data_IF_395723340046
#
_entry.id   IF_395723340046
#
_cell.length_a   1.000
_cell.length_b   1.000
_cell.length_c   1.000
_cell.angle_alpha   90.00
_cell.angle_beta   90.00
_cell.angle_gamma   90.00
#
_symmetry.space_group_name_H-M   'P 1'
#
loop_
_entity.id
_entity.type
_entity.pdbx_description
1 polymer ?
#
# COMPACT_ATOMS: atom_id res chain seq x y z
N UNK A 1 19.72 10.20 -5.89
CA UNK A 1 18.40 10.81 -4.89
C UNK A 1 18.43 11.94 -6.09
N UNK A 2 16.68 12.53 -5.82
CA UNK A 2 16.20 13.24 -6.60
C UNK A 2 16.48 14.52 -5.56
N UNK A 3 16.87 15.61 -6.06
CA UNK A 3 16.43 16.86 -5.45
C UNK A 3 15.46 17.38 -5.24
N UNK A 4 15.09 18.00 -3.65
CA UNK A 4 13.90 18.11 -2.93
C UNK A 4 12.95 19.04 -3.68
N UNK A 5 14.12 20.09 -4.27
CA UNK A 5 13.38 21.34 -5.30
C UNK A 5 12.96 20.89 -6.20
N UNK A 6 13.44 19.44 -7.39
CA UNK A 6 13.04 19.07 -8.23
C UNK A 6 11.48 18.21 -8.11
N UNK A 7 11.84 17.48 -7.17
CA UNK A 7 10.82 16.85 -6.80
C UNK A 7 9.21 18.10 -6.46
N UNK A 8 9.15 18.51 -5.56
CA UNK A 8 8.33 19.75 -5.70
C UNK A 8 8.07 20.63 -6.76
N UNK A 9 8.81 20.76 -7.89
CA UNK A 9 8.39 21.60 -9.16
C UNK A 9 7.55 20.72 -9.81
N UNK A 10 8.12 19.45 -9.84
CA UNK A 10 7.64 18.22 -10.65
C UNK A 10 6.05 17.99 -10.36
N UNK A 11 6.08 17.27 -8.83
CA UNK A 11 4.92 16.61 -8.37
C UNK A 11 3.46 17.80 -7.70
N UNK A 12 3.98 19.13 -7.34
CA UNK A 12 3.47 20.49 -7.95
C UNK A 12 2.41 20.18 -9.17
N UNK A 13 3.54 20.50 -10.22
CA UNK A 13 2.70 20.38 -11.44
C UNK A 13 1.94 19.39 -11.67
N UNK A 14 2.50 17.83 -11.41
CA UNK A 14 1.58 17.23 -11.83
C UNK A 14 -0.11 17.14 -11.38
N UNK A 15 -0.03 17.70 -9.68
CA UNK A 15 -1.36 18.24 -9.15
C UNK A 15 -1.64 19.11 -9.57
N UNK A 16 -1.33 19.98 -10.07
CA UNK A 16 -2.03 21.20 -10.66
C UNK A 16 -2.81 20.93 -11.90
N UNK A 17 -1.96 19.90 -12.91
CA UNK A 17 -2.91 19.32 -13.93
C UNK A 17 -3.11 18.41 -13.78
N UNK A 18 -4.31 17.88 -12.51
CA UNK A 18 -5.22 17.08 -12.19
C UNK A 18 -4.50 15.41 -12.40
N UNK A 19 -3.52 15.20 -12.46
CA UNK A 19 -2.56 13.72 -12.88
C UNK A 19 -1.93 13.71 -11.67
N UNK A 20 -1.49 14.05 -10.46
CA UNK A 20 -1.01 13.30 -9.52
C UNK A 20 -2.11 12.54 -8.42
N UNK A 21 -0.95 11.44 -8.11
CA UNK A 21 -1.90 9.67 -7.43
C UNK A 21 -0.92 9.94 -6.41
N UNK A 22 -1.68 9.21 -4.90
CA UNK A 22 -0.67 8.52 -3.50
C UNK A 22 -0.73 7.42 -3.38
N UNK A 23 0.29 6.69 -3.69
CA UNK A 23 0.11 5.18 -3.09
C UNK A 23 0.27 5.07 -1.86
N UNK A 24 -0.42 4.69 -1.11
CA UNK A 24 0.07 4.71 0.53
C UNK A 24 0.41 3.09 1.11
N UNK A 25 1.23 3.27 2.47
CA UNK A 25 1.23 1.46 2.83
C UNK A 25 1.33 2.06 4.22
N UNK A 26 1.22 0.89 5.07
CA UNK A 26 1.33 0.70 6.04
C UNK A 26 2.44 1.55 7.52
N UNK A 27 3.75 2.18 6.34
CA UNK A 27 4.40 2.97 7.35
C UNK A 27 3.52 4.38 7.37
N UNK A 28 2.74 4.39 6.43
CA UNK A 28 1.81 6.05 6.98
C UNK A 28 0.79 5.97 8.14
N UNK A 29 0.10 4.47 7.86
CA UNK A 29 -1.03 4.46 9.19
C UNK A 29 -0.24 3.98 10.45
N UNK A 30 1.25 3.37 10.76
CA UNK A 30 1.65 3.13 11.71
C UNK A 30 1.56 4.88 12.42
N UNK A 31 2.36 5.36 11.91
CA UNK A 31 2.41 6.87 12.52
C UNK A 31 0.57 7.31 13.33
N UNK A 32 -0.13 6.70 13.02
CA UNK A 32 -1.51 6.75 13.64
C UNK A 32 -1.98 5.86 14.67
N UNK A 33 -1.12 4.84 14.82
CA UNK A 33 -1.31 3.99 16.08
C UNK A 33 -1.47 2.44 15.36
N UNK A 34 -1.59 2.05 13.77
CA UNK A 34 -1.89 1.33 13.80
C UNK A 34 -0.52 0.27 13.30
N UNK A 35 -0.50 -1.08 13.28
CA UNK A 35 0.16 -2.13 13.72
C UNK A 35 0.84 -2.70 12.15
N UNK A 36 2.06 -2.79 11.85
CA UNK A 36 2.26 -3.24 10.53
C UNK A 36 2.35 -4.62 10.76
N UNK A 37 2.91 -5.41 9.71
CA UNK A 37 3.05 -6.93 9.04
C UNK A 37 3.66 -7.60 9.83
N UNK A 38 4.91 -7.33 10.55
CA UNK A 38 5.56 -7.86 11.55
C UNK A 38 4.56 -7.97 13.27
N UNK A 39 4.13 -6.74 13.36
CA UNK A 39 3.40 -6.26 14.63
C UNK A 39 1.73 -7.80 14.37
N UNK A 40 1.70 -7.48 13.64
CA UNK A 40 0.14 -8.28 13.16
C UNK A 40 0.54 -9.40 12.97
N UNK A 41 1.30 -10.31 13.11
CA UNK A 41 1.89 -11.67 12.45
C UNK A 41 2.63 -12.54 13.49
N UNK A 42 2.91 -11.16 14.79
CA UNK A 42 4.22 -12.16 15.59
C UNK A 42 3.68 -12.71 16.43
N UNK A 43 2.26 -12.72 16.61
CA UNK A 43 1.82 -13.69 18.18
C UNK A 43 1.36 -14.91 17.44
N UNK A 44 1.35 -14.62 16.50
CA UNK A 44 0.52 -16.02 15.45
C UNK A 44 1.83 -17.02 14.93
N UNK A 45 2.75 -16.22 14.72
CA UNK A 45 4.28 -16.74 14.13
C UNK A 45 4.69 -17.61 15.22
N UNK A 46 4.88 -16.97 16.72
CA UNK A 46 5.01 -17.77 18.44
C UNK A 46 3.87 -18.97 18.16
N UNK A 47 3.09 -18.72 17.98
CA UNK A 47 1.95 -20.09 18.08
C UNK A 47 3.06 -20.96 17.58
N UNK A 48 3.24 -21.25 16.30
CA UNK A 48 3.93 -22.29 15.33
C UNK A 48 5.08 -22.20 15.19
N UNK A 49 5.49 -21.48 16.54
CA UNK A 49 7.09 -21.60 16.58
C UNK A 49 8.31 -21.15 15.90
N UNK A 50 7.37 -20.10 14.94
CA UNK A 50 8.58 -19.13 14.17
C UNK A 50 8.64 -17.52 14.82
N UNK A 51 9.49 -16.75 14.48
CA UNK A 51 9.70 -15.50 14.56
C UNK A 51 9.80 -14.55 13.69
N UNK A 52 8.88 -13.76 13.75
CA UNK A 52 8.71 -13.01 12.19
C UNK A 52 10.06 -12.06 11.95
N UNK A 53 10.97 -11.88 13.00
CA UNK A 53 12.35 -11.04 12.42
C UNK A 53 13.14 -11.67 12.16
N UNK A 54 13.16 -13.02 12.14
CA UNK A 54 14.10 -13.99 10.99
C UNK A 54 13.43 -14.29 9.70
N UNK A 55 12.36 -14.80 9.62
CA UNK A 55 11.69 -14.75 8.41
C UNK A 55 11.83 -13.82 7.44
N UNK A 56 12.20 -14.03 6.32
CA UNK A 56 12.08 -12.89 5.27
C UNK A 56 10.89 -13.28 3.98
N UNK A 57 9.82 -13.62 4.41
CA UNK A 57 8.62 -13.74 3.43
C UNK A 57 7.59 -13.59 4.48
N UNK A 58 6.81 -12.73 4.63
CA UNK A 58 5.61 -12.57 6.08
C UNK A 58 4.89 -13.45 5.24
N UNK A 59 4.13 -12.89 4.30
CA UNK A 59 3.28 -13.79 3.58
C UNK A 59 2.93 -15.22 3.66
N UNK A 60 4.31 -15.73 3.55
CA UNK A 60 4.58 -17.58 4.32
C UNK A 60 4.06 -17.54 4.98
N UNK A 61 4.57 -16.46 6.15
CA UNK A 61 4.34 -16.72 7.79
C UNK A 61 2.59 -17.23 7.65
N UNK A 62 2.33 -16.18 7.64
CA UNK A 62 0.85 -16.22 7.55
C UNK A 62 0.13 -17.42 7.10
N UNK A 63 0.44 -17.67 5.86
CA UNK A 63 0.70 -19.13 5.24
C UNK A 63 0.33 -20.30 6.03
N UNK A 64 1.62 -20.82 6.72
CA UNK A 64 2.10 -21.57 7.32
C UNK A 64 1.23 -21.86 9.05
N UNK A 65 0.65 -20.82 9.22
CA UNK A 65 -0.29 -20.16 10.17
C UNK A 65 -1.73 -20.68 9.95
N UNK A 66 -1.93 -20.78 8.73
CA UNK A 66 -3.35 -21.05 8.49
C UNK A 66 -3.28 -22.42 7.56
N UNK A 67 -2.47 -23.10 7.47
CA UNK A 67 -1.83 -24.88 7.11
C UNK A 67 -1.53 -25.15 8.61
N UNK A 68 -1.10 -25.09 9.37
CA UNK A 68 -1.06 -25.52 10.56
C UNK A 68 -2.46 -26.14 11.32
N UNK A 69 -3.44 -24.89 11.42
CA UNK A 69 -4.48 -24.52 12.20
C UNK A 69 -5.08 -25.02 11.28
N UNK A 70 -5.34 -25.00 10.34
CA UNK A 70 -6.15 -25.94 9.33
C UNK A 70 -7.50 -24.83 9.05
N UNK A 71 -7.01 -23.43 9.38
CA UNK A 71 -8.25 -22.72 9.30
C UNK A 71 -7.50 -21.06 9.61
N UNK A 72 -8.42 -20.12 8.50
CA UNK A 72 -8.04 -18.74 9.03
C UNK A 72 -8.77 -17.37 9.88
N UNK A 73 -9.49 -18.29 10.45
CA UNK A 73 -10.37 -17.04 11.77
C UNK A 73 -9.71 -16.22 12.41
N UNK A 74 -8.76 -16.83 12.92
CA UNK A 74 -7.70 -15.75 13.74
C UNK A 74 -6.58 -15.08 13.16
N UNK A 75 -6.38 -15.30 11.58
CA UNK A 75 -5.96 -13.92 10.76
C UNK A 75 -7.20 -13.27 10.96
N UNK A 76 -8.27 -13.49 10.17
CA UNK A 76 -9.37 -12.34 10.50
C UNK A 76 -9.70 -11.70 11.84
N UNK A 77 -9.89 -12.16 12.37
CA UNK A 77 -10.01 -11.84 13.38
C UNK A 77 -9.09 -10.77 13.91
N UNK A 78 -7.59 -11.17 13.77
CA UNK A 78 -6.46 -10.28 13.89
C UNK A 78 -7.00 -9.08 13.43
N UNK A 79 -7.00 -9.12 12.02
CA UNK A 79 -7.12 -7.85 11.21
C UNK A 79 -8.48 -6.96 12.02
N UNK A 80 -9.44 -7.44 11.53
CA UNK A 80 -10.59 -6.62 12.52
C UNK A 80 -9.92 -5.99 14.19
N UNK A 81 -9.79 -6.44 14.90
CA UNK A 81 -9.09 -5.93 16.27
C UNK A 81 -8.22 -5.36 16.34
N UNK A 82 -7.47 -4.80 15.36
CA UNK A 82 -6.09 -4.51 14.86
C UNK A 82 -6.03 -3.29 14.41
N UNK A 83 -7.45 -3.43 12.86
CA UNK A 83 -7.58 -1.99 12.21
C UNK A 83 -8.81 -1.23 12.68
N UNK A 84 -10.32 -2.26 13.00
CA UNK A 84 -10.99 -1.49 13.84
C UNK A 84 -11.02 -0.32 14.80
N UNK A 85 -10.12 0.14 15.06
CA UNK A 85 -10.03 0.76 16.24
C UNK A 85 -10.14 2.35 15.62
N UNK A 86 -10.10 3.52 16.87
CA UNK A 86 -10.32 5.10 16.47
C UNK A 86 -8.59 5.19 16.45
N UNK A 87 -7.98 6.10 14.81
CA UNK A 87 -7.03 5.68 14.37
C UNK A 87 -6.97 7.89 14.81
N UNK A 88 -5.42 7.40 15.41
CA UNK A 88 -4.78 8.91 16.02
C UNK A 88 -4.53 9.62 14.76
N UNK A 89 -5.22 11.00 14.54
CA UNK A 89 -4.46 11.71 13.18
C UNK A 89 -3.12 11.72 13.22
N UNK A 90 -3.02 12.00 12.26
CA UNK A 90 -1.62 11.95 11.75
C UNK A 90 -1.23 13.03 10.72
N UNK A 91 -0.59 13.84 10.89
CA UNK A 91 0.21 15.26 10.74
C UNK A 91 0.26 14.77 9.13
N UNK A 92 0.96 13.97 8.71
CA UNK A 92 1.51 13.29 7.60
C UNK A 92 0.15 13.27 6.34
N UNK A 93 -0.98 12.53 7.04
CA UNK A 93 -2.27 12.14 5.90
C UNK A 93 -3.01 13.35 5.78
N UNK A 94 -3.23 14.13 7.06
CA UNK A 94 -3.68 15.12 7.09
C UNK A 94 -3.31 16.44 5.97
N UNK A 95 -1.67 16.83 5.65
CA UNK A 95 -1.30 17.20 4.27
C UNK A 95 -1.81 16.35 3.60
N UNK A 96 -1.67 15.28 3.27
CA UNK A 96 -1.91 14.92 2.06
C UNK A 96 -3.64 15.08 1.58
N UNK A 97 -4.50 14.77 2.61
CA UNK A 97 -6.18 15.17 2.45
C UNK A 97 -6.45 16.26 1.95
N UNK A 98 -5.25 17.53 2.43
CA UNK A 98 -5.65 18.67 1.79
C UNK A 98 -5.64 19.06 0.86
N UNK A 99 -4.48 18.25 0.37
CA UNK A 99 -3.77 18.42 -1.41
C UNK A 99 -5.35 18.45 -2.62
N UNK A 100 -5.08 18.44 -3.63
CA UNK A 100 -6.09 18.54 -4.48
C UNK A 100 -6.05 17.47 -5.33
N UNK A 101 -5.60 16.32 -4.87
CA UNK A 101 -5.21 14.66 -5.43
C UNK A 101 -6.82 14.43 -5.85
N UNK A 102 -6.98 13.51 -6.55
CA UNK A 102 -8.23 12.78 -6.64
C UNK A 102 -7.50 11.00 -6.55
N UNK A 103 -6.97 10.74 -6.97
CA UNK A 103 -6.16 9.05 -6.75
C UNK A 103 -5.82 8.99 -5.65
N UNK A 104 -5.80 8.17 -4.84
CA UNK A 104 -5.23 7.58 -3.96
C UNK A 104 -5.41 5.99 -3.96
N UNK A 105 -4.68 5.28 -3.81
CA UNK A 105 -4.34 4.12 -3.69
C UNK A 105 -3.47 3.00 -2.67
N UNK A 106 -3.77 2.16 -2.03
CA UNK A 106 -3.56 1.64 -0.80
C UNK A 106 -3.17 0.02 -0.60
N UNK A 107 -2.57 -0.67 -0.25
CA UNK A 107 -2.49 -2.48 0.39
C UNK A 107 -2.96 -1.80 1.88
N UNK A 108 -3.54 -0.81 2.68
CA UNK A 108 -3.36 -1.07 3.78
C UNK A 108 -5.37 -1.52 4.20
N UNK A 109 -5.35 -2.20 5.33
CA UNK A 109 -6.75 -2.37 5.41
C UNK A 109 -7.52 -1.06 6.30
N UNK A 110 -6.85 -0.31 7.21
CA UNK A 110 -7.38 0.47 8.09
C UNK A 110 -8.43 1.23 7.15
N UNK A 111 -8.92 2.59 7.24
CA UNK A 111 -9.49 3.46 7.20
C UNK A 111 -9.00 4.54 7.52
N UNK A 112 -8.06 5.09 7.33
CA UNK A 112 -7.39 6.22 7.95
C UNK A 112 -7.47 7.46 7.01
N UNK A 113 -7.25 6.82 5.56
CA UNK A 113 -7.12 7.69 4.24
C UNK A 113 -8.38 8.16 4.10
N UNK A 114 -9.39 7.21 3.89
CA UNK A 114 -10.73 7.36 3.45
C UNK A 114 -11.33 8.44 5.12
N UNK A 115 -11.56 8.42 6.00
CA UNK A 115 -11.49 9.02 7.47
C UNK A 115 -11.37 9.98 7.31
N UNK A 116 -9.41 10.86 6.90
CA UNK A 116 -9.07 12.08 7.28
C UNK A 116 -9.74 12.69 5.70
N UNK A 117 -9.59 12.14 4.76
CA UNK A 117 -10.38 12.64 3.67
C UNK A 117 -11.61 13.42 4.07
N UNK A 118 -12.67 12.55 3.97
CA UNK A 118 -13.87 12.73 5.04
C UNK A 118 -14.19 13.80 5.77
N UNK A 119 -12.90 14.07 7.04
CA UNK A 119 -12.96 14.84 7.46
C UNK A 119 -12.18 16.36 7.07
N UNK A 120 -11.72 16.42 6.31
CA UNK A 120 -11.18 17.50 5.47
C UNK A 120 -12.43 17.85 4.48
N UNK A 121 -13.76 17.55 4.15
CA UNK A 121 -14.82 17.61 3.66
C UNK A 121 -15.10 17.65 2.24
N UNK A 122 -13.88 16.01 2.00
CA UNK A 122 -14.25 15.15 0.69
C UNK A 122 -15.24 14.60 0.62
N UNK A 123 -16.02 14.50 -0.49
CA UNK A 123 -16.75 13.26 -1.07
C UNK A 123 -16.07 12.06 -1.57
N UNK A 124 -15.95 10.75 -0.91
CA UNK A 124 -15.19 9.76 -1.34
C UNK A 124 -15.83 8.86 -1.59
N UNK A 125 -15.13 8.36 -2.92
CA UNK A 125 -15.46 6.69 -3.37
C UNK A 125 -14.74 5.79 -2.89
N UNK A 126 -14.96 4.76 -2.53
CA UNK A 126 -13.87 3.85 -1.97
C UNK A 126 -14.34 2.62 -2.87
N UNK A 127 -13.11 2.12 -3.56
CA UNK A 127 -13.39 0.85 -3.65
C UNK A 127 -12.26 -0.43 -3.28
N UNK A 128 -13.10 -0.94 -2.87
CA UNK A 128 -13.05 -2.21 -2.06
C UNK A 128 -12.86 -3.49 -2.99
N UNK A 129 -13.74 -3.65 -3.55
CA UNK A 129 -14.31 -4.85 -4.74
C UNK A 129 -14.08 -4.78 -6.49
N UNK A 130 -13.70 -5.83 -7.07
CA UNK A 130 -13.68 -5.85 -8.45
C UNK A 130 -15.17 -5.14 -8.97
N UNK A 131 -16.41 -5.17 -8.42
CA UNK A 131 -17.64 -4.71 -9.13
C UNK A 131 -17.55 -3.35 -8.32
N UNK A 132 -17.09 -2.82 -7.54
CA UNK A 132 -17.17 -1.09 -6.78
C UNK A 132 -15.98 -0.88 -8.14
N UNK A 133 -15.38 -0.94 -8.76
CA UNK A 133 -14.78 -0.40 -10.28
C UNK A 133 -15.27 -0.07 -10.91
N UNK A 134 -16.72 -0.70 -11.30
CA UNK A 134 -17.73 -0.53 -12.60
C UNK A 134 -18.76 0.67 -11.99
N UNK A 135 -18.60 1.17 -10.56
CA UNK A 135 -19.63 2.02 -9.92
C UNK A 135 -19.01 3.29 -9.78
N UNK A 136 -19.14 4.15 -10.21
CA UNK A 136 -18.79 5.85 -9.34
C UNK A 136 -19.28 6.58 -8.67
N UNK A 137 -19.20 7.21 -7.80
CA UNK A 137 -20.23 8.39 -6.93
C UNK A 137 -20.04 9.43 -8.35
N UNK A 138 -20.89 9.87 -7.90
CA UNK A 138 -21.14 10.84 -8.59
C UNK A 138 -20.67 12.28 -7.70
N UNK A 139 -19.85 13.06 -8.57
CA UNK A 139 -19.25 14.31 -7.93
C UNK A 139 -18.57 13.93 -6.77
N UNK A 140 -17.56 13.07 -6.42
CA UNK A 140 -16.92 12.86 -5.56
C UNK A 140 -15.24 13.83 -5.85
N UNK A 141 -14.88 13.85 -4.90
CA UNK A 141 -13.48 15.04 -4.99
C UNK A 141 -12.12 13.98 -4.60
N UNK A 142 -12.61 12.70 -4.14
CA UNK A 142 -11.16 11.34 -4.08
C UNK A 142 -11.84 10.08 -4.54
N UNK A 143 -10.80 9.38 -4.96
CA UNK A 143 -11.30 7.90 -5.36
C UNK A 143 -10.49 6.88 -4.24
N UNK A 144 -10.41 5.78 -3.33
CA UNK A 144 -9.91 5.34 -2.96
C UNK A 144 -9.78 3.66 -2.97
N UNK A 145 -8.87 3.37 -3.80
CA UNK A 145 -8.36 2.48 -4.12
C UNK A 145 -7.93 1.42 -3.03
N UNK A 146 -8.63 0.33 -2.66
CA UNK A 146 -7.74 -0.90 -1.37
C UNK A 146 -7.55 -1.91 -2.21
N UNK A 147 -6.94 -2.15 -2.57
CA UNK A 147 -6.51 -3.34 -3.52
C UNK A 147 -6.17 -5.03 -3.08
N UNK A 148 -6.15 -4.46 -1.24
CA UNK A 148 -5.78 -5.69 -0.81
C UNK A 148 -6.91 -6.15 0.08
N UNK A 149 -8.03 -5.16 -0.15
CA UNK A 149 -9.25 -5.18 0.91
C UNK A 149 -9.28 -4.26 2.01
N UNK A 150 -10.35 -4.72 3.00
CA UNK A 150 -10.68 -3.75 3.82
C UNK A 150 -10.96 -4.58 5.09
N UNK A 151 -10.55 -4.13 6.42
CA UNK A 151 -10.93 -4.47 7.70
C UNK A 151 -12.20 -5.09 7.99
N UNK A 152 -12.84 -4.19 7.54
CA UNK A 152 -14.72 -4.47 8.07
C UNK A 152 -15.12 -5.59 7.31
N UNK A 153 -14.26 -6.59 6.20
CA UNK A 153 -14.62 -7.67 5.82
C UNK A 153 -12.95 -8.27 5.31
N UNK A 154 -12.58 -8.91 6.74
CA UNK A 154 -11.20 -9.54 6.91
C UNK A 154 -11.20 -10.74 5.87
N UNK A 155 -12.02 -11.61 5.47
CA UNK A 155 -11.69 -13.12 4.63
C UNK A 155 -11.74 -12.63 3.53
N UNK A 156 -11.90 -11.11 3.14
CA UNK A 156 -11.38 -10.72 1.72
C UNK A 156 -10.10 -10.08 1.99
N UNK A 157 -9.56 -10.08 2.67
CA UNK A 157 -8.25 -8.98 2.84
C UNK A 157 -7.15 -9.91 1.93
N UNK A 158 -6.25 -9.27 1.27
CA UNK A 158 -5.04 -10.42 0.51
C UNK A 158 -3.75 -10.20 1.51
N UNK A 159 -3.90 -11.74 2.33
CA UNK A 159 -2.85 -11.69 3.31
C UNK A 159 -2.01 -12.55 3.42
N UNK A 160 -1.84 -13.92 3.18
CA UNK A 160 -1.55 -15.58 2.88
C UNK A 160 -1.40 -15.45 1.41
N UNK A 161 -0.08 -16.48 1.16
CA UNK A 161 0.17 -16.96 -0.18
C UNK A 161 -0.84 -17.25 -0.77
N UNK A 162 -1.88 -18.26 -0.56
CA UNK A 162 -2.88 -17.90 -1.52
C UNK A 162 -3.72 -17.20 -2.46
N UNK A 163 -3.91 -15.85 -1.36
CA UNK A 163 -5.15 -14.62 -1.78
C UNK A 163 -4.04 -14.06 -3.02
N UNK A 164 -2.36 -14.08 -2.98
CA UNK A 164 -1.70 -13.69 -3.75
C UNK A 164 -1.21 -14.35 -4.85
N UNK A 165 -0.96 -15.65 -4.99
CA UNK A 165 -1.38 -16.35 -6.00
C UNK A 165 -2.71 -16.46 -6.86
N UNK A 166 -4.01 -16.50 -5.98
CA UNK A 166 -5.20 -16.02 -6.72
C UNK A 166 -5.58 -14.91 -7.26
N UNK A 167 -4.95 -13.79 -6.99
CA UNK A 167 -4.55 -12.45 -6.85
C UNK A 167 -5.32 -12.29 -8.25
N UNK A 168 -4.42 -12.68 -9.57
CA UNK A 168 -5.15 -12.00 -10.78
C UNK A 168 -6.30 -12.78 -11.22
N UNK A 169 -6.63 -13.74 -10.30
CA UNK A 169 -8.17 -14.68 -10.70
C UNK A 169 -9.01 -13.18 -10.18
N UNK A 170 -8.94 -13.13 -8.89
CA UNK A 170 -10.16 -12.44 -7.98
C UNK A 170 -9.87 -11.38 -8.10
N UNK A 171 -8.97 -10.50 -8.68
CA UNK A 171 -8.50 -8.92 -8.38
C UNK A 171 -7.85 -8.51 -9.50
N UNK A 172 -7.78 -9.04 -10.71
CA UNK A 172 -7.82 -8.52 -11.97
C UNK A 172 -7.85 -6.96 -12.56
N UNK A 173 -8.83 -7.01 -12.22
CA UNK A 173 -9.07 -5.17 -12.35
C UNK A 173 -8.52 -4.25 -11.76
N UNK A 174 -8.51 -4.74 -10.56
CA UNK A 174 -7.43 -3.55 -9.89
C UNK A 174 -6.14 -3.55 -10.46
N UNK A 175 -5.57 -4.63 -10.44
CA UNK A 175 -4.31 -4.58 -11.06
C UNK A 175 -4.13 -4.15 -12.85
N UNK A 176 -5.30 -4.29 -13.25
CA UNK A 176 -5.91 -3.60 -14.39
C UNK A 176 -5.46 -1.84 -14.71
N UNK A 177 -6.64 -1.64 -13.29
CA UNK A 177 -6.73 0.03 -13.11
C UNK A 177 -5.52 0.70 -12.69
N UNK A 178 -4.20 0.13 -11.72
CA UNK A 178 -3.48 0.47 -11.19
C UNK A 178 -2.50 0.83 -12.76
N UNK A 179 -2.41 -0.49 -13.02
CA UNK A 179 -1.30 0.10 -14.43
C UNK A 179 -1.17 1.18 -15.34
N UNK A 180 -2.92 1.16 -16.03
CA UNK A 180 -3.73 2.37 -16.19
C UNK A 180 -2.83 3.87 -15.89
N UNK A 181 -3.47 3.79 -14.62
CA UNK A 181 -3.12 5.04 -13.39
C UNK A 181 -1.48 5.30 -13.35
N UNK A 182 -0.94 4.09 -12.94
CA UNK A 182 0.91 3.99 -13.19
C UNK A 182 1.28 4.46 -14.63
N UNK A 183 0.73 4.35 -15.90
CA UNK A 183 1.12 5.07 -17.04
C UNK A 183 0.97 6.65 -17.16
N UNK A 184 -0.53 6.62 -16.61
CA UNK A 184 -0.96 8.19 -17.01
C UNK A 184 -1.02 9.26 -15.95
N UNK A 185 -0.87 8.50 -14.38
CA UNK A 185 -0.51 9.85 -13.52
C UNK A 185 0.88 9.82 -12.99
N UNK A 186 1.34 10.39 -12.08
CA UNK A 186 2.55 10.41 -11.16
C UNK A 186 2.44 10.63 -9.93
N UNK A 187 2.96 9.09 -9.49
CA UNK A 187 2.47 8.81 -8.19
C UNK A 187 3.74 9.43 -7.51
N UNK A 188 3.08 9.74 -5.87
CA UNK A 188 3.52 9.41 -4.53
C UNK A 188 3.82 8.53 -4.08
N UNK A 189 4.63 7.80 -3.61
CA UNK A 189 4.48 6.26 -3.04
C UNK A 189 4.93 6.60 -1.52
N UNK A 190 4.27 6.58 -0.28
CA UNK A 190 4.48 6.89 0.68
C UNK A 190 4.46 5.63 2.04
N UNK A 191 5.06 5.85 3.15
CA UNK A 191 5.31 4.74 3.72
C UNK A 191 4.90 3.31 3.00
N UNK A 192 5.62 2.80 2.17
CA UNK A 192 5.73 1.88 1.32
C UNK A 192 6.70 1.17 1.76
N UNK A 193 7.30 -0.12 1.43
CA UNK A 193 8.35 -1.00 1.59
C UNK A 193 8.67 -1.34 0.32
N UNK A 194 7.58 -1.57 -0.81
CA UNK A 194 8.04 -2.16 -2.21
C UNK A 194 8.25 -3.86 -2.29
N UNK A 195 8.05 -4.12 -0.80
CA UNK A 195 8.09 -5.61 -0.47
C UNK A 195 6.77 -6.75 -1.20
N UNK A 196 5.44 -5.80 -2.02
CA UNK A 196 4.64 -6.22 -2.52
C UNK A 196 4.60 -6.82 -3.33
N UNK A 197 4.54 -8.29 -3.78
CA UNK A 197 4.66 -8.82 -5.10
C UNK A 197 4.00 -8.74 -6.16
N UNK A 198 3.00 -8.32 -6.20
CA UNK A 198 1.69 -7.92 -6.80
C UNK A 198 2.75 -6.02 -7.31
N UNK A 199 2.44 -5.46 -6.60
CA UNK A 199 3.20 -3.97 -6.45
C UNK A 199 4.33 -4.25 -8.14
N UNK A 200 5.22 -5.14 -7.40
CA UNK A 200 7.01 -5.83 -8.36
C UNK A 200 6.40 -5.86 -9.03
N UNK A 201 5.72 -6.74 -9.63
CA UNK A 201 5.08 -7.64 -10.75
C UNK A 201 4.48 -6.39 -11.69
N UNK A 202 3.63 -5.62 -11.01
CA UNK A 202 3.13 -4.31 -12.12
C UNK A 202 4.19 -3.51 -12.64
N UNK A 203 4.64 -2.59 -11.85
CA UNK A 203 6.20 -1.74 -12.14
C UNK A 203 7.20 -2.10 -12.40
N UNK A 204 7.61 -3.70 -12.70
CA UNK A 204 8.30 -4.58 -13.74
C UNK A 204 7.82 -4.52 -15.37
N UNK A 205 6.90 -4.68 -15.68
CA UNK A 205 6.01 -5.12 -16.66
C UNK A 205 5.22 -3.67 -16.89
N UNK A 206 5.49 -2.37 -16.37
CA UNK A 206 5.50 -0.91 -16.64
C UNK A 206 6.79 -0.63 -17.34
N UNK A 207 7.62 -0.73 -16.62
CA UNK A 207 9.29 -0.47 -17.15
C UNK A 207 9.47 -0.99 -18.06
N UNK A 208 9.33 -2.55 -18.50
CA UNK A 208 9.16 -3.56 -19.65
C UNK A 208 8.81 -2.50 -20.53
N UNK A 209 7.01 -2.42 -20.94
CA UNK A 209 6.45 -1.93 -21.57
C UNK A 209 7.14 -0.40 -23.14
N UNK A 210 7.01 0.31 -21.39
CA UNK A 210 7.15 1.85 -21.41
C UNK A 210 8.45 2.23 -21.90
N UNK A 211 9.74 1.67 -21.40
CA UNK A 211 11.46 1.94 -21.40
C UNK A 211 11.71 3.48 -20.95
N UNK A 212 12.09 3.95 -21.72
CA UNK A 212 12.79 5.46 -21.30
C UNK A 212 11.16 6.28 -21.31
N UNK A 213 10.39 5.95 -21.89
CA UNK A 213 8.96 7.04 -21.71
C UNK A 213 7.78 6.94 -21.07
N UNK A 214 8.22 6.31 -19.63
CA UNK A 214 7.09 5.89 -18.52
C UNK A 214 7.75 7.21 -17.74
N UNK A 215 6.87 7.46 -16.88
CA UNK A 215 6.42 8.49 -16.25
C UNK A 215 7.68 8.21 -15.21
N UNK A 216 8.26 9.81 -14.41
CA UNK A 216 8.83 9.37 -12.68
C UNK A 216 7.59 9.00 -11.86
N UNK A 217 7.99 8.17 -11.00
CA UNK A 217 7.35 8.17 -9.90
C UNK A 217 8.37 8.79 -8.85
N UNK A 218 7.81 9.08 -7.81
CA UNK A 218 8.28 9.45 -6.28
C UNK A 218 8.02 8.61 -5.34
N UNK A 219 9.48 8.37 -4.30
CA UNK A 219 9.00 7.34 -3.21
C UNK A 219 9.60 8.39 -2.27
N UNK A 220 9.13 8.60 -0.93
CA UNK A 220 9.89 8.77 0.41
C UNK A 220 9.85 7.76 1.01
N UNK A 221 10.96 7.62 1.14
CA UNK A 221 12.11 6.88 2.02
C UNK A 221 12.68 7.52 3.51
N UNK A 222 12.59 7.04 4.64
CA UNK A 222 13.20 7.45 5.84
C UNK A 222 14.88 6.96 5.30
N UNK A 223 15.65 8.16 5.68
CA UNK A 223 16.94 8.00 5.11
C UNK A 223 17.55 7.09 6.14
N UNK A 224 18.22 6.04 5.84
CA UNK A 224 18.93 4.63 6.50
C UNK A 224 20.47 5.31 7.26
N UNK A 225 20.32 4.71 8.58
CA UNK A 225 21.58 5.69 9.11
C UNK A 225 22.30 4.69 9.03
N UNK A 226 24.08 4.79 8.47
CA UNK A 226 25.27 4.27 8.44
C UNK A 226 25.51 2.71 9.43
N UNK A 227 24.85 2.45 10.69
CA UNK A 227 24.64 1.12 11.01
C UNK A 227 23.76 -0.19 10.37
N UNK A 228 22.59 0.40 9.79
CA UNK A 228 22.13 -0.40 9.29
C UNK A 228 22.00 -0.45 8.34
N UNK A 229 22.73 0.06 7.05
CA UNK A 229 23.56 -0.34 6.18
C UNK A 229 24.50 -1.41 6.09
N UNK A 230 24.90 -2.03 7.02
CA UNK A 230 25.52 -3.26 7.48
C UNK A 230 24.82 -4.21 7.02
N UNK A 231 23.68 -4.11 7.57
CA UNK A 231 22.46 -5.33 8.00
C UNK A 231 21.77 -5.62 6.63
N UNK A 232 21.81 -4.71 5.92
CA UNK A 232 20.94 -4.74 4.82
C UNK A 232 21.76 -5.04 3.72
N UNK A 233 21.58 -6.13 2.78
CA UNK A 233 22.40 -6.52 1.34
C UNK A 233 22.93 -5.21 0.79
N UNK A 234 24.03 -4.98 0.11
CA UNK A 234 24.25 -4.24 -1.05
C UNK A 234 23.31 -4.28 -2.20
N UNK A 235 22.41 -5.21 -2.58
CA UNK A 235 21.63 -5.57 -3.60
C UNK A 235 20.43 -5.07 -3.31
N UNK A 236 19.96 -4.81 -2.29
CA UNK A 236 18.78 -4.05 -1.67
C UNK A 236 18.65 -2.85 -2.31
N UNK A 237 20.02 -2.15 -2.01
CA UNK A 237 20.64 -0.52 -2.48
C UNK A 237 20.71 -0.59 -3.99
N UNK A 238 21.27 -1.51 -4.06
CA UNK A 238 21.61 -1.24 -6.20
C UNK A 238 20.27 -0.88 -6.33
N UNK A 239 19.23 -2.09 -6.33
CA UNK A 239 17.92 -1.89 -6.88
C UNK A 239 17.39 -0.93 -6.67
N UNK A 240 17.38 -0.22 -5.75
CA UNK A 240 16.07 1.56 -5.37
C UNK A 240 17.35 2.16 -5.87
N UNK A 241 18.47 2.71 -6.54
CA UNK A 241 19.16 3.55 -6.88
C UNK A 241 19.08 3.22 -8.56
N UNK A 242 18.83 2.32 -9.10
CA UNK A 242 18.44 1.77 -10.65
C UNK A 242 16.60 2.03 -10.67
N UNK A 243 15.84 2.26 -9.77
CA UNK A 243 14.51 2.27 -10.10
C UNK A 243 14.21 3.66 -10.19
#
# INVERSE_FOLDING_TARGET
MVEIKNFKKAYSKAIQNGYAAIFAGAGLSKASGFVDWNELLDDLAKEIKLDVKKENDLVEVAQYYCNEKQSRNEINERILNRFVTDSQENESIKILSELPIHTFWTTNYDHLIEDTLKKSGKSVDIKLTPQNLATNLSGNDAVVYKMHGDCSTPENCVIIKDDYELYNETRQLFSTTLQGDLVSKTFLFIGFSFEDPNLKYILSRIRVLLDKNRRTHYLFLKKIQKKDYIRKSKEYYYDLNKQ
#
